data_IF_563135927671
#
_entry.id   IF_563135927671
#
_cell.length_a   1.000
_cell.length_b   1.000
_cell.length_c   1.000
_cell.angle_alpha   90.00
_cell.angle_beta   90.00
_cell.angle_gamma   90.00
#
_symmetry.space_group_name_H-M   'P 1'
#
loop_
_entity.id
_entity.type
_entity.pdbx_description
1 polymer ?
#
# COMPACT_ATOMS: atom_id res chain seq x y z
N UNK A 1 -15.79 34.40 15.68
CA UNK A 1 -15.87 33.47 16.78
C UNK A 1 -14.55 33.10 17.47
N UNK A 2 -14.05 33.73 18.51
CA UNK A 2 -12.65 33.20 19.06
C UNK A 2 -12.77 31.60 19.19
N UNK A 3 -12.07 30.60 19.24
CA UNK A 3 -12.38 29.52 19.15
C UNK A 3 -11.06 29.16 20.29
N UNK A 4 -10.54 29.87 20.70
CA UNK A 4 -9.35 29.86 21.74
C UNK A 4 -8.54 28.45 21.55
N UNK A 5 -8.53 27.42 21.73
CA UNK A 5 -7.29 26.11 21.64
C UNK A 5 -8.04 25.43 20.14
N UNK A 6 -9.13 25.57 20.10
CA UNK A 6 -9.89 24.93 18.88
C UNK A 6 -11.43 24.11 19.49
N UNK A 7 -12.41 23.47 18.73
CA UNK A 7 -13.31 22.94 19.17
C UNK A 7 -14.43 23.51 18.58
N UNK A 8 -15.62 22.74 18.00
CA UNK A 8 -16.67 23.33 17.48
C UNK A 8 -17.86 22.58 18.11
N UNK A 9 -18.77 23.55 18.66
CA UNK A 9 -19.74 23.10 19.76
C UNK A 9 -21.00 22.94 18.75
N UNK A 10 -21.61 21.36 19.08
CA UNK A 10 -22.59 20.77 18.84
C UNK A 10 -23.66 21.77 18.48
N UNK A 11 -23.60 21.97 20.23
CA UNK A 11 -25.56 22.60 20.33
C UNK A 11 -25.84 23.81 20.03
N UNK A 12 -25.05 24.29 19.09
CA UNK A 12 -24.82 25.95 18.36
C UNK A 12 -25.06 25.69 16.93
N UNK A 13 -26.41 25.63 16.61
CA UNK A 13 -26.75 25.27 15.07
C UNK A 13 -26.29 26.45 14.14
N UNK A 14 -25.15 26.39 14.18
CA UNK A 14 -24.61 27.63 13.39
C UNK A 14 -22.93 26.75 12.88
N UNK A 15 -22.60 26.97 11.72
CA UNK A 15 -21.34 26.43 11.28
C UNK A 15 -20.39 26.91 11.77
N UNK A 16 -19.62 26.24 12.43
CA UNK A 16 -18.11 26.76 13.29
C UNK A 16 -16.86 25.69 12.52
N UNK A 17 -16.18 26.25 11.99
CA UNK A 17 -15.14 25.34 11.49
C UNK A 17 -14.08 26.22 12.04
N UNK A 18 -13.41 25.09 13.34
CA UNK A 18 -11.76 25.75 14.07
C UNK A 18 -10.70 25.74 12.82
N UNK A 19 -9.73 26.27 12.98
CA UNK A 19 -9.11 26.02 11.48
C UNK A 19 -8.94 25.72 10.28
N UNK A 20 -10.28 26.28 9.91
CA UNK A 20 -10.74 26.49 8.60
C UNK A 20 -11.05 25.02 8.36
N UNK A 21 -10.84 23.76 8.80
CA UNK A 21 -11.54 22.62 8.85
C UNK A 21 -12.93 22.44 8.22
N UNK A 22 -13.25 21.60 7.32
CA UNK A 22 -14.41 21.26 6.80
C UNK A 22 -15.17 22.55 5.80
N UNK A 23 -14.46 23.58 5.75
CA UNK A 23 -14.49 24.69 4.63
C UNK A 23 -14.69 23.89 3.53
N UNK A 24 -15.37 23.99 2.44
CA UNK A 24 -15.50 23.67 0.90
C UNK A 24 -14.02 24.52 0.20
N UNK A 25 -13.34 23.69 0.22
CA UNK A 25 -12.04 24.24 -0.15
C UNK A 25 -12.27 25.37 -1.26
N UNK A 26 -11.91 26.81 -0.65
CA UNK A 26 -12.40 27.85 -1.29
C UNK A 26 -11.87 28.03 -2.77
N UNK A 27 -12.57 28.14 -4.18
CA UNK A 27 -12.89 28.20 -5.10
C UNK A 27 -11.21 27.93 -5.95
N UNK A 28 -10.60 27.30 -6.00
CA UNK A 28 -9.23 27.04 -6.40
C UNK A 28 -8.37 25.91 -6.06
N UNK A 29 -8.50 25.19 -4.75
CA UNK A 29 -8.06 24.34 -4.74
C UNK A 29 -8.50 22.59 -4.88
N UNK A 30 -9.90 22.51 -5.95
CA UNK A 30 -10.71 21.77 -5.64
C UNK A 30 -9.46 20.17 -7.18
N UNK A 31 -8.43 20.34 -7.31
CA UNK A 31 -7.78 20.01 -8.08
C UNK A 31 -5.92 20.12 -7.93
N UNK A 32 -5.80 20.33 -6.57
CA UNK A 32 -4.14 20.68 -6.39
C UNK A 32 -3.08 19.69 -6.40
N UNK A 33 -2.66 19.16 -6.91
CA UNK A 33 -1.67 17.96 -7.15
C UNK A 33 -0.85 18.18 -6.02
N UNK A 34 -1.07 18.37 -5.16
CA UNK A 34 -0.60 18.42 -3.86
C UNK A 34 -0.68 17.22 -3.01
N UNK A 35 0.59 16.41 -2.26
CA UNK A 35 0.07 15.25 -1.01
C UNK A 35 -0.34 15.83 -0.03
N UNK A 36 -1.08 15.45 0.76
CA UNK A 36 -1.73 16.17 1.94
C UNK A 36 -0.28 15.70 3.27
N UNK A 37 -0.15 16.72 4.27
CA UNK A 37 0.93 17.13 4.73
C UNK A 37 0.47 15.26 5.81
N UNK A 38 1.51 14.84 6.15
CA UNK A 38 0.97 13.73 7.19
C UNK A 38 2.28 13.53 8.54
N UNK A 39 1.64 13.70 9.60
CA UNK A 39 2.63 13.73 10.54
C UNK A 39 2.50 12.09 11.27
N UNK A 40 3.94 12.20 12.38
CA UNK A 40 4.35 10.92 12.55
C UNK A 40 3.80 11.14 14.52
N UNK A 41 3.72 9.92 15.13
CA UNK A 41 3.38 9.59 16.35
C UNK A 41 4.16 10.85 16.96
N UNK A 42 4.98 10.99 17.15
CA UNK A 42 5.91 11.94 17.64
C UNK A 42 5.25 13.88 17.14
N UNK A 43 4.66 13.79 16.19
CA UNK A 43 4.07 14.86 16.03
C UNK A 43 5.34 15.86 14.58
N UNK A 44 5.62 14.80 14.20
CA UNK A 44 6.86 15.39 13.29
C UNK A 44 6.58 15.24 11.86
N UNK A 45 6.67 16.07 11.01
CA UNK A 45 6.18 16.14 9.42
C UNK A 45 7.12 14.85 8.93
N UNK A 46 6.25 13.83 8.09
CA UNK A 46 6.43 13.03 7.37
C UNK A 46 6.44 13.27 6.03
N UNK A 47 8.14 13.52 5.52
CA UNK A 47 8.92 13.55 4.14
C UNK A 47 9.14 12.64 3.34
N UNK A 48 8.82 11.07 4.36
CA UNK A 48 8.98 9.91 3.42
C UNK A 48 8.36 9.46 2.71
N UNK A 49 6.98 10.18 2.80
CA UNK A 49 5.62 9.78 1.84
C UNK A 49 5.70 10.47 0.53
N UNK A 50 7.03 11.57 0.31
CA UNK A 50 7.49 11.95 -1.08
C UNK A 50 8.03 10.87 -1.71
N UNK A 51 8.79 10.36 -0.74
CA UNK A 51 9.69 8.84 -1.57
C UNK A 51 8.55 7.77 -1.82
N UNK A 52 7.74 8.12 -0.78
CA UNK A 52 7.10 6.01 -0.67
C UNK A 52 5.95 6.50 -1.71
N UNK A 53 5.97 7.59 -2.70
CA UNK A 53 5.07 7.46 -3.26
C UNK A 53 4.32 6.91 -5.08
N UNK A 54 5.57 6.30 -5.18
CA UNK A 54 5.88 5.46 -6.06
C UNK A 54 6.03 4.06 -5.94
N UNK A 55 5.99 3.72 -4.51
CA UNK A 55 7.02 2.31 -4.01
C UNK A 55 5.30 1.84 -3.51
N UNK A 56 5.12 0.62 -3.56
CA UNK A 56 4.48 -0.51 -2.41
C UNK A 56 4.37 0.10 -1.23
N UNK A 57 3.31 -0.13 -0.27
CA UNK A 57 3.20 0.00 1.18
C UNK A 57 4.14 -0.61 2.05
N UNK A 58 4.04 -2.19 1.46
CA UNK A 58 5.32 -3.01 1.89
C UNK A 58 6.83 -2.33 1.89
N UNK A 59 7.25 -1.97 0.81
CA UNK A 59 8.34 -1.39 0.45
C UNK A 59 9.52 -0.51 1.81
N UNK A 60 10.35 -1.22 2.20
CA UNK A 60 10.77 -0.45 3.33
C UNK A 60 11.90 0.28 2.72
N UNK A 61 12.02 1.63 3.02
CA UNK A 61 12.53 2.40 2.23
C UNK A 61 13.27 3.57 3.57
N UNK A 62 14.53 3.30 3.62
CA UNK A 62 15.01 4.18 4.85
C UNK A 62 15.51 6.12 4.17
N UNK A 63 14.95 6.85 4.99
CA UNK A 63 14.57 8.72 4.44
C UNK A 63 15.29 9.30 5.68
N UNK A 64 15.64 8.91 6.93
CA UNK A 64 15.64 9.45 7.63
C UNK A 64 16.89 9.20 8.22
N UNK A 65 17.82 10.58 9.04
CA UNK A 65 19.49 10.35 9.07
C UNK A 65 19.24 9.60 10.53
N UNK A 66 18.39 8.96 11.47
CA UNK A 66 18.04 7.72 12.24
C UNK A 66 18.48 6.74 11.44
N UNK A 67 17.94 6.25 10.63
CA UNK A 67 18.62 5.01 9.77
C UNK A 67 19.91 4.92 9.26
N UNK A 68 20.65 5.97 9.07
CA UNK A 68 22.07 6.04 8.30
C UNK A 68 22.84 5.84 9.60
N UNK A 69 22.12 6.35 10.91
CA UNK A 69 23.42 5.77 12.46
C UNK A 69 23.65 4.17 12.18
N UNK A 70 24.63 4.24 12.64
CA UNK A 70 25.15 2.81 13.15
C UNK A 70 24.34 1.92 14.63
N UNK A 71 23.68 1.17 14.46
CA UNK A 71 23.61 -0.13 15.66
C UNK A 71 24.42 -0.42 16.07
N UNK A 72 24.50 -0.34 17.42
CA UNK A 72 25.29 -1.71 18.20
C UNK A 72 24.77 -2.64 17.65
N UNK A 73 25.47 -3.80 17.86
CA UNK A 73 24.93 -5.21 17.70
C UNK A 73 25.68 -6.19 18.45
N UNK A 74 24.77 -6.95 19.47
CA UNK A 74 25.63 -7.35 20.31
C UNK A 74 25.68 -9.08 19.62
N UNK A 75 26.37 -9.94 19.69
CA UNK A 75 26.46 -11.01 18.91
C UNK A 75 25.54 -12.62 19.26
N UNK A 76 24.90 -12.25 20.65
CA UNK A 76 24.43 -13.03 20.94
C UNK A 76 22.66 -12.37 20.98
N UNK A 77 22.23 -11.44 20.20
CA UNK A 77 21.19 -10.83 19.67
C UNK A 77 20.07 -11.72 18.92
N UNK A 78 18.79 -12.11 19.35
CA UNK A 78 18.04 -12.97 19.30
C UNK A 78 17.56 -12.78 18.07
N UNK A 79 17.45 -11.44 17.57
CA UNK A 79 16.31 -11.08 16.45
C UNK A 79 17.36 -10.98 15.43
N UNK A 80 18.69 -10.89 15.21
CA UNK A 80 19.96 -11.47 13.92
C UNK A 80 20.27 -12.86 14.19
N UNK A 81 19.33 -13.99 14.82
CA UNK A 81 19.44 -15.58 14.45
C UNK A 81 19.06 -15.53 13.52
N UNK A 82 19.44 -16.56 12.40
CA UNK A 82 18.81 -17.20 11.28
C UNK A 82 17.31 -17.66 11.90
N UNK A 83 16.57 -17.54 10.57
CA UNK A 83 15.21 -18.26 10.47
C UNK A 83 15.42 -19.58 11.30
N UNK A 84 14.47 -20.74 11.33
CA UNK A 84 13.91 -21.77 11.83
C UNK A 84 14.48 -22.54 10.63
N UNK A 85 15.23 -23.72 10.38
CA UNK A 85 15.44 -24.50 9.85
C UNK A 85 14.10 -25.08 8.85
N UNK A 86 12.80 -25.17 9.42
CA UNK A 86 11.49 -25.62 8.54
C UNK A 86 10.93 -24.48 7.44
N UNK A 87 11.15 -23.25 8.60
CA UNK A 87 11.20 -21.94 7.90
C UNK A 87 12.27 -21.64 6.96
N UNK A 88 13.36 -22.18 6.39
CA UNK A 88 14.04 -22.06 5.22
C UNK A 88 13.78 -22.86 4.53
N UNK A 89 13.28 -24.43 4.41
CA UNK A 89 12.99 -25.32 3.96
C UNK A 89 11.73 -24.71 2.94
N UNK A 90 10.53 -24.53 3.77
CA UNK A 90 9.11 -24.01 3.19
C UNK A 90 9.57 -22.64 1.83
N UNK A 91 10.42 -21.44 2.82
CA UNK A 91 10.70 -20.50 1.45
C UNK A 91 11.43 -21.57 0.74
N UNK A 92 12.76 -22.10 0.46
CA UNK A 92 13.17 -23.00 -0.48
C UNK A 92 12.04 -23.50 -1.61
N UNK A 93 10.80 -24.30 -1.21
CA UNK A 93 10.36 -24.36 -1.47
C UNK A 93 9.48 -24.11 -2.51
N UNK A 94 8.69 -22.86 -1.67
CA UNK A 94 7.56 -22.27 -2.47
C UNK A 94 9.05 -21.28 -3.38
N UNK A 95 9.98 -21.02 -3.28
CA UNK A 95 10.94 -20.27 -4.06
C UNK A 95 10.91 -20.86 -5.49
N UNK A 96 11.42 -22.05 -5.19
CA UNK A 96 11.79 -23.17 -6.87
C UNK A 96 10.60 -23.80 -7.28
N UNK A 97 9.37 -23.87 -6.97
CA UNK A 97 8.33 -23.91 -7.30
C UNK A 97 8.03 -22.31 -8.33
N UNK A 98 8.21 -21.20 -7.96
CA UNK A 98 7.61 -19.92 -8.57
C UNK A 98 8.79 -20.08 -9.52
N UNK A 99 10.22 -20.37 -9.32
CA UNK A 99 11.13 -20.03 -10.22
C UNK A 99 10.40 -21.41 -11.74
N UNK A 100 10.69 -22.84 -11.31
CA UNK A 100 10.00 -23.35 -11.85
C UNK A 100 8.78 -23.09 -13.14
N UNK A 101 8.19 -22.15 -12.50
CA UNK A 101 6.58 -22.08 -13.47
C UNK A 101 7.76 -20.45 -14.35
N UNK A 102 8.07 -20.17 -13.90
CA UNK A 102 8.92 -19.12 -14.76
C UNK A 102 9.55 -19.24 -15.70
N UNK A 103 10.34 -20.32 -15.27
CA UNK A 103 11.81 -20.83 -16.60
C UNK A 103 10.92 -21.84 -17.36
N UNK A 104 9.38 -22.81 -17.08
CA UNK A 104 8.93 -23.45 -18.25
C UNK A 104 8.30 -22.86 -18.77
N UNK A 105 7.93 -21.48 -18.67
CA UNK A 105 6.53 -19.95 -19.35
C UNK A 105 7.37 -19.56 -20.31
N UNK A 106 8.89 -19.36 -20.17
CA UNK A 106 9.91 -19.19 -21.01
C UNK A 106 10.85 -20.20 -22.00
N UNK A 107 10.78 -21.57 -21.60
CA UNK A 107 10.70 -22.87 -22.61
C UNK A 107 10.01 -22.62 -22.98
N UNK A 108 8.62 -22.90 -23.06
CA UNK A 108 7.26 -23.25 -23.74
C UNK A 108 7.78 -22.13 -24.56
N UNK A 109 7.82 -20.87 -24.22
CA UNK A 109 7.82 -19.43 -25.64
C UNK A 109 8.91 -19.74 -26.59
N UNK A 110 10.15 -20.18 -26.55
CA UNK A 110 11.43 -20.43 -27.10
C UNK A 110 10.85 -21.73 -28.23
N UNK A 111 10.03 -22.45 -27.46
CA UNK A 111 10.07 -23.98 -28.61
C UNK A 111 9.25 -23.18 -29.95
N UNK A 112 9.89 -24.07 -30.85
CA UNK A 112 9.18 -23.15 -32.49
C UNK A 112 7.91 -23.89 -32.48
N UNK A 113 7.46 -24.54 -32.08
CA UNK A 113 5.99 -25.20 -31.98
C UNK A 113 5.21 -25.13 -30.59
N UNK A 114 4.08 -24.43 -30.16
CA UNK A 114 3.27 -24.35 -29.26
C UNK A 114 2.64 -25.80 -29.65
N UNK A 115 2.94 -26.49 -28.19
CA UNK A 115 2.04 -27.65 -27.99
C UNK A 115 0.64 -27.92 -28.00
N UNK A 116 -0.49 -28.23 -28.42
CA UNK A 116 -1.52 -27.77 -28.74
C UNK A 116 -2.39 -27.49 -26.78
N UNK A 117 -3.32 -26.53 -26.92
CA UNK A 117 -3.70 -26.12 -25.50
C UNK A 117 -4.61 -27.66 -25.53
N UNK A 118 -4.28 -27.66 -24.14
CA UNK A 118 -5.24 -28.83 -23.18
C UNK A 118 -6.05 -28.39 -23.07
N UNK A 119 -7.54 -28.64 -23.67
CA UNK A 119 -8.73 -27.82 -23.18
C UNK A 119 -9.00 -28.46 -22.06
N UNK A 120 -8.89 -27.21 -20.78
CA UNK A 120 -9.58 -28.02 -19.50
C UNK A 120 -10.73 -28.31 -19.52
N UNK A 121 -11.23 -28.49 -18.28
CA UNK A 121 -12.84 -28.76 -17.89
C UNK A 121 -13.64 -26.95 -18.01
N UNK A 122 -15.15 -27.13 -17.96
CA UNK A 122 -15.57 -25.88 -18.38
C UNK A 122 -15.37 -25.07 -16.67
N UNK A 123 -14.85 -23.58 -17.03
CA UNK A 123 -14.50 -23.30 -15.32
C UNK A 123 -15.97 -22.02 -15.20
N UNK A 124 -16.94 -21.68 -14.64
CA UNK A 124 -18.01 -21.34 -14.36
C UNK A 124 -17.48 -19.96 -13.07
N UNK A 125 -16.92 -18.64 -13.39
CA UNK A 125 -16.83 -17.62 -12.45
C UNK A 125 -17.93 -16.33 -12.26
N UNK A 126 -18.20 -16.46 -10.77
CA UNK A 126 -19.12 -15.23 -10.45
C UNK A 126 -18.95 -14.10 -10.12
N UNK A 127 -19.28 -13.25 -11.48
CA UNK A 127 -19.11 -11.85 -11.32
C UNK A 127 -19.90 -10.99 -11.14
N UNK A 128 -19.64 -10.29 -9.65
CA UNK A 128 -20.48 -8.70 -9.47
C UNK A 128 -19.76 -7.63 -9.86
N UNK A 129 -20.67 -7.34 -10.84
CA UNK A 129 -20.35 -5.93 -11.37
C UNK A 129 -20.60 -5.12 -10.50
N UNK A 130 -19.37 -3.91 -10.54
CA UNK A 130 -19.45 -2.88 -9.64
C UNK A 130 -20.24 -1.66 -9.80
N UNK A 131 -20.80 -1.68 -11.08
CA UNK A 131 -22.15 -0.80 -11.96
C UNK A 131 -22.97 -1.01 -11.34
N UNK A 132 -23.75 -0.59 -10.17
CA UNK A 132 -25.00 -0.87 -9.61
C UNK A 132 -26.02 0.11 -10.13
N UNK A 133 -25.80 0.37 -11.10
CA UNK A 133 -27.39 1.16 -11.94
C UNK A 133 -28.51 0.37 -11.66
N UNK A 134 -29.14 0.59 -10.90
CA UNK A 134 -31.12 -0.04 -11.06
C UNK A 134 -31.22 0.70 -12.09
N UNK A 135 -31.81 -0.28 -12.87
CA UNK A 135 -32.22 0.19 -14.21
C UNK A 135 -32.67 1.32 -14.59
N UNK A 136 -32.37 2.52 -15.40
CA UNK A 136 -33.20 3.17 -16.14
C UNK A 136 -33.95 2.53 -16.91
N UNK A 137 -35.12 1.77 -16.80
CA UNK A 137 -36.29 1.92 -18.09
C UNK A 137 -37.09 3.09 -17.88
N UNK A 138 -36.98 3.53 -19.62
CA UNK A 138 -37.21 4.47 -20.31
C UNK A 138 -39.22 4.52 -20.15
#
# INVERSE_FOLDING_TARGET
MDFGDGGSFPEIHIAQLPLGMGKDSQRGAASSKTVALQYDESGKLRYDVLVKQRYYKSKIVHTCLADTKLKMIDDEDPELQKPDEDAIRKTIEATKAALEKIVNSKVASALPVQHAKKVGESQFIRYTPRQQAAGQTA
#
